data_IF_970703053318
#
_entry.id   IF_970703053318
#
_cell.length_a   1.000
_cell.length_b   1.000
_cell.length_c   1.000
_cell.angle_alpha   90.00
_cell.angle_beta   90.00
_cell.angle_gamma   90.00
#
_symmetry.space_group_name_H-M   'P 1'
#
loop_
_entity.id
_entity.type
_entity.pdbx_description
1 polymer ?
#
# COMPACT_ATOMS: atom_id res chain seq x y z
N UNK A 1 -18.90 2.15 -1.25
CA UNK A 1 -17.58 2.15 -1.84
C UNK A 1 -16.33 1.21 -0.92
N UNK A 2 -15.91 2.09 -0.43
CA UNK A 2 -14.82 1.76 0.58
C UNK A 2 -15.21 0.70 1.92
N UNK A 3 -16.44 0.68 2.43
CA UNK A 3 -17.29 -0.31 2.93
C UNK A 3 -17.10 -2.05 2.45
N UNK A 4 -17.56 -1.68 1.09
CA UNK A 4 -17.69 -3.01 0.13
C UNK A 4 -16.33 -3.34 -0.29
N UNK A 5 -15.84 -2.89 -0.41
CA UNK A 5 -13.90 -2.87 -0.63
C UNK A 5 -13.62 -3.71 0.44
N UNK A 6 -13.63 -3.68 1.67
CA UNK A 6 -12.97 -3.83 2.82
C UNK A 6 -13.76 -5.03 3.22
N UNK A 7 -15.21 -4.93 2.85
CA UNK A 7 -15.73 -6.32 3.43
C UNK A 7 -15.08 -7.08 1.91
N UNK A 8 -14.95 -7.08 1.19
CA UNK A 8 -14.27 -8.47 -0.16
C UNK A 8 -13.26 -8.53 0.41
N UNK A 9 -12.13 -8.00 1.02
CA UNK A 9 -10.72 -8.31 1.61
C UNK A 9 -10.55 -9.18 2.82
N UNK A 10 -11.59 -8.72 3.45
CA UNK A 10 -12.37 -9.76 4.34
C UNK A 10 -12.37 -11.10 4.14
N UNK A 11 -13.72 -11.23 3.52
CA UNK A 11 -14.39 -12.60 2.51
C UNK A 11 -12.74 -13.61 2.15
N UNK A 12 -11.94 -13.00 2.10
CA UNK A 12 -10.95 -14.18 1.46
C UNK A 12 -9.73 -14.25 3.00
N UNK A 13 -9.70 -13.08 4.06
CA UNK A 13 -8.96 -13.46 4.98
C UNK A 13 -9.00 -14.87 5.66
N UNK A 14 -7.66 -15.14 5.89
CA UNK A 14 -7.87 -15.97 6.87
C UNK A 14 -6.84 -16.35 7.96
N UNK A 15 -7.18 -16.64 9.35
CA UNK A 15 -6.50 -16.30 10.16
C UNK A 15 -5.23 -17.29 10.07
N UNK A 16 -4.95 -18.34 9.99
CA UNK A 16 -3.76 -19.28 9.72
C UNK A 16 -2.70 -18.79 8.90
N UNK A 17 -3.41 -18.21 7.89
CA UNK A 17 -2.76 -17.02 6.83
C UNK A 17 -1.95 -15.92 7.75
N UNK A 18 -2.69 -15.13 8.53
CA UNK A 18 -2.51 -13.89 9.11
C UNK A 18 -0.90 -14.37 10.21
N UNK A 19 -0.97 -15.34 10.58
CA UNK A 19 -0.34 -15.88 11.95
C UNK A 19 0.98 -16.55 11.25
N UNK A 20 1.16 -17.01 9.76
CA UNK A 20 2.17 -16.80 8.79
C UNK A 20 2.83 -16.01 8.31
N UNK A 21 1.68 -14.62 8.28
CA UNK A 21 2.93 -13.33 7.94
C UNK A 21 3.05 -12.65 9.00
N UNK A 22 2.33 -12.66 10.29
CA UNK A 22 2.67 -11.93 11.38
C UNK A 22 4.64 -12.47 11.72
N UNK A 23 4.38 -14.16 11.82
CA UNK A 23 5.72 -14.83 11.68
C UNK A 23 6.87 -14.11 10.67
N UNK A 24 6.23 -14.37 9.66
CA UNK A 24 7.26 -13.95 8.70
C UNK A 24 8.14 -12.20 8.25
N UNK A 25 6.86 -11.47 8.31
CA UNK A 25 7.08 -9.93 8.60
C UNK A 25 7.87 -9.81 10.31
N UNK A 26 7.96 -10.68 11.11
CA UNK A 26 8.52 -10.52 12.53
C UNK A 26 8.31 -9.45 13.58
N UNK A 27 6.88 -9.14 13.58
CA UNK A 27 5.76 -8.77 14.29
C UNK A 27 6.16 -8.57 15.83
N UNK A 28 6.56 -9.73 16.35
CA UNK A 28 7.36 -9.55 17.62
C UNK A 28 7.84 -8.22 18.08
N UNK A 29 7.43 -8.07 19.55
CA UNK A 29 8.39 -7.28 20.07
C UNK A 29 9.58 -6.68 20.01
N UNK A 30 9.79 -5.64 19.71
CA UNK A 30 11.65 -5.42 19.13
C UNK A 30 11.98 -5.72 17.95
N UNK A 31 10.66 -6.58 17.14
CA UNK A 31 11.17 -6.97 15.44
C UNK A 31 10.67 -5.56 14.95
N UNK A 32 11.37 -6.00 13.59
CA UNK A 32 11.29 -4.81 12.80
C UNK A 32 9.79 -4.74 12.24
N UNK A 33 8.79 -5.35 12.00
CA UNK A 33 7.57 -5.43 11.94
C UNK A 33 6.69 -4.99 13.42
N UNK A 34 7.28 -5.07 14.22
CA UNK A 34 6.09 -4.44 16.05
C UNK A 34 5.20 -3.55 15.32
N UNK A 35 4.11 -4.31 15.81
CA UNK A 35 2.86 -3.38 15.75
C UNK A 35 1.91 -3.66 14.40
N UNK A 36 2.83 -4.09 13.43
CA UNK A 36 1.67 -4.63 12.01
C UNK A 36 0.98 -5.72 12.05
N UNK A 37 -0.42 -5.39 12.05
CA UNK A 37 -1.62 -6.69 11.79
C UNK A 37 -1.66 -7.39 10.97
N UNK A 38 -2.25 -8.20 10.47
CA UNK A 38 -2.54 -9.28 8.87
C UNK A 38 -3.48 -9.90 9.40
N UNK A 39 -4.64 -9.21 8.40
CA UNK A 39 -5.66 -10.29 7.65
C UNK A 39 -5.28 -11.57 7.23
N UNK A 40 -4.53 -11.94 6.67
CA UNK A 40 -4.35 -12.77 6.44
C UNK A 40 -4.52 -13.10 4.39
N UNK A 41 -4.65 -12.13 3.77
CA UNK A 41 -4.84 -12.33 2.50
C UNK A 41 -4.00 -13.19 1.74
N UNK A 42 -3.80 -13.61 0.53
CA UNK A 42 -2.76 -13.74 -0.63
C UNK A 42 -2.56 -12.64 -1.69
N UNK A 43 -1.51 -12.77 -1.51
CA UNK A 43 -1.32 -11.20 -2.43
C UNK A 43 -1.98 -10.93 -4.20
N UNK A 44 -2.11 -12.98 -4.86
CA UNK A 44 -2.78 -12.84 -5.95
C UNK A 44 -4.70 -12.58 -5.79
N UNK A 45 -5.01 -12.93 -4.57
CA UNK A 45 -6.10 -12.46 -4.05
C UNK A 45 -6.39 -10.61 -3.91
N UNK A 46 -5.66 -10.33 -3.07
CA UNK A 46 -5.41 -8.70 -3.09
C UNK A 46 -5.50 -8.23 -4.49
N UNK A 47 -4.79 -8.46 -5.49
CA UNK A 47 -4.64 -7.67 -6.68
C UNK A 47 -5.83 -7.95 -7.53
N UNK A 48 -6.10 -9.14 -7.62
CA UNK A 48 -7.36 -9.23 -7.98
C UNK A 48 -8.65 -8.48 -7.65
N UNK A 49 -8.80 -8.82 -6.30
CA UNK A 49 -10.22 -7.63 -5.37
C UNK A 49 -9.70 -5.90 -6.25
N UNK A 50 -8.79 -5.40 -5.69
CA UNK A 50 -7.83 -4.53 -6.08
C UNK A 50 -8.17 -3.88 -7.06
N UNK A 51 -7.95 -4.69 -8.64
CA UNK A 51 -8.06 -4.52 -9.74
C UNK A 51 -9.79 -4.05 -10.37
N UNK A 52 -10.97 -4.47 -9.83
CA UNK A 52 -12.33 -4.47 -9.32
C UNK A 52 -12.71 -3.15 -8.96
N UNK A 53 -11.75 -2.14 -8.02
CA UNK A 53 -11.70 -0.82 -6.85
C UNK A 53 -11.13 0.13 -7.51
N UNK A 54 -10.53 0.24 -8.81
CA UNK A 54 -9.46 1.69 -9.38
C UNK A 54 -10.32 2.54 -8.72
N UNK A 55 -11.62 2.69 -8.95
CA UNK A 55 -12.90 3.90 -8.99
C UNK A 55 -12.33 5.00 -7.07
N UNK A 56 -11.61 3.99 -6.42
CA UNK A 56 -11.55 4.70 -5.04
C UNK A 56 -10.87 5.81 -4.92
N UNK A 57 -11.29 6.86 -4.16
CA UNK A 57 -10.96 7.97 -4.13
C UNK A 57 -9.74 8.22 -3.51
N UNK A 58 -8.72 9.43 -3.34
CA UNK A 58 -7.90 9.33 -2.26
C UNK A 58 -8.15 9.41 -0.85
N UNK A 59 -9.44 9.66 -0.73
CA UNK A 59 -10.05 10.12 0.43
C UNK A 59 -10.20 8.16 1.21
N UNK A 60 -10.53 7.62 0.21
CA UNK A 60 -10.38 6.33 0.51
C UNK A 60 -9.53 5.14 0.66
N UNK A 61 -8.26 5.69 -0.55
CA UNK A 61 -7.21 5.08 0.06
C UNK A 61 -6.34 5.71 1.02
N UNK A 62 -6.47 6.96 1.73
CA UNK A 62 -5.85 7.28 2.72
C UNK A 62 -6.41 6.96 4.20
N UNK A 63 -7.57 6.70 3.95
CA UNK A 63 -8.66 5.46 5.35
C UNK A 63 -7.98 4.54 5.34
N UNK A 64 -7.49 3.65 3.96
CA UNK A 64 -6.49 2.39 3.77
C UNK A 64 -5.30 2.37 4.23
N UNK A 65 -4.37 3.18 3.71
CA UNK A 65 -3.32 3.86 4.39
C UNK A 65 -3.18 3.76 6.01
N UNK A 66 -4.07 4.34 6.50
CA UNK A 66 -4.02 4.89 7.68
C UNK A 66 -4.30 3.67 8.51
N UNK A 67 -5.14 2.66 7.88
CA UNK A 67 -5.29 1.05 8.63
C UNK A 67 -4.01 0.11 9.12
N UNK A 68 -4.22 -0.18 10.75
CA UNK A 68 -3.59 -0.90 11.29
C UNK A 68 -2.65 -2.34 10.22
N UNK A 69 -3.87 -2.70 9.44
CA UNK A 69 -3.63 -4.01 8.92
C UNK A 69 -3.05 -3.84 7.35
N UNK A 70 -1.89 -4.44 7.21
CA UNK A 70 -0.74 -4.12 6.24
C UNK A 70 -1.67 -4.59 5.31
N UNK A 71 -2.39 -5.66 5.06
CA UNK A 71 -3.29 -6.14 3.67
C UNK A 71 -3.73 -4.97 2.83
N UNK A 72 -4.67 -3.85 3.86
CA UNK A 72 -5.02 -2.90 3.80
C UNK A 72 -4.23 -1.99 3.05
N UNK A 73 -3.20 -1.34 3.86
CA UNK A 73 -2.35 -0.45 3.41
C UNK A 73 -1.55 -0.68 2.17
N UNK A 74 -1.47 -2.06 1.65
CA UNK A 74 -0.59 -2.75 0.42
C UNK A 74 -2.27 -2.79 -0.45
N UNK A 75 -3.02 -2.67 -0.44
CA UNK A 75 -4.22 -2.54 -1.19
C UNK A 75 -4.95 -1.35 -1.68
N UNK A 76 -4.38 -0.40 -1.20
CA UNK A 76 -4.61 1.08 -1.17
C UNK A 76 -3.46 1.35 -1.73
N UNK A 77 -1.79 1.15 -1.87
CA UNK A 77 -0.80 0.86 -2.51
C UNK A 77 -1.13 0.52 -4.11
N UNK A 78 -1.37 -0.88 -3.93
CA UNK A 78 -1.65 -1.03 -5.14
C UNK A 78 -2.75 -0.36 -6.10
N UNK A 79 -4.04 0.32 -5.80
CA UNK A 79 -4.83 0.79 -6.12
C UNK A 79 -4.56 2.24 -6.55
N UNK A 80 -3.63 2.86 -6.40
CA UNK A 80 -3.08 3.84 -6.69
C UNK A 80 -1.55 3.60 -8.04
N UNK A 81 -0.64 2.49 -7.55
CA UNK A 81 -0.17 1.88 -8.58
C UNK A 81 -0.97 2.02 -10.20
N UNK A 82 -2.18 1.33 -9.94
CA UNK A 82 -2.86 0.61 -11.19
C UNK A 82 -3.72 1.86 -11.80
N UNK A 83 -4.22 2.95 -10.72
CA UNK A 83 -4.25 4.45 -11.45
C UNK A 83 -3.45 5.51 -11.96
N UNK A 84 -2.36 5.33 -11.64
CA UNK A 84 -0.93 5.48 -12.65
C UNK A 84 -0.80 5.00 -13.61
N UNK A 85 -0.61 3.36 -13.77
CA UNK A 85 -0.96 2.58 -14.89
C UNK A 85 -1.58 2.89 -15.86
N UNK A 86 -2.91 3.23 -15.64
CA UNK A 86 -4.06 2.98 -16.44
C UNK A 86 -4.54 4.75 -16.81
N UNK A 87 -3.66 6.15 -16.11
CA UNK A 87 -3.68 6.96 -16.29
C UNK A 87 -5.20 7.45 -15.53
N UNK A 88 -5.59 7.08 -14.81
CA UNK A 88 -6.94 6.90 -14.06
C UNK A 88 -7.17 8.23 -13.42
N UNK A 89 -5.95 8.53 -13.12
CA UNK A 89 -5.87 9.65 -12.02
C UNK A 89 -4.41 11.05 -12.37
N UNK A 90 -4.12 11.88 -11.92
CA UNK A 90 -3.23 13.04 -12.64
C UNK A 90 -2.14 12.30 -11.65
N UNK A 91 -0.73 11.80 -12.44
CA UNK A 91 0.66 10.75 -12.04
C UNK A 91 1.47 12.11 -10.73
N UNK A 92 1.16 13.35 -11.19
CA UNK A 92 1.63 14.05 -9.65
C UNK A 92 0.80 14.20 -8.68
N UNK A 93 -0.67 14.20 -8.65
CA UNK A 93 -1.33 13.69 -7.70
C UNK A 93 -1.23 12.70 -7.11
N UNK A 94 -0.93 11.84 -7.67
CA UNK A 94 -0.39 10.40 -6.95
C UNK A 94 0.79 10.14 -6.41
N UNK A 95 1.82 10.65 -7.34
CA UNK A 95 3.34 11.18 -6.30
C UNK A 95 3.18 11.77 -5.39
N UNK A 96 2.46 13.22 -5.35
CA UNK A 96 2.59 13.49 -3.77
C UNK A 96 2.08 13.10 -2.65
N UNK A 97 0.82 12.28 -3.24
CA UNK A 97 0.42 11.52 -2.26
C UNK A 97 0.86 10.67 -1.45
N UNK A 98 1.84 9.62 -2.03
CA UNK A 98 2.41 8.74 -1.61
C UNK A 98 3.51 9.25 -1.11
N UNK A 99 4.06 10.47 -1.23
CA UNK A 99 5.55 11.16 -0.33
C UNK A 99 4.60 11.85 1.14
N UNK A 100 3.39 12.59 0.56
CA UNK A 100 2.84 12.69 2.34
C UNK A 100 2.61 11.62 2.92
N UNK A 101 2.22 10.31 2.56
CA UNK A 101 2.56 8.87 3.30
C UNK A 101 3.30 8.14 3.88
N UNK A 102 4.32 8.43 3.38
CA UNK A 102 5.10 7.49 3.29
C UNK A 102 6.36 6.83 5.11
N UNK A 103 5.57 7.64 6.06
CA UNK A 103 5.76 7.50 7.29
C UNK A 103 4.70 5.65 7.71
N UNK A 104 3.72 6.11 6.42
CA UNK A 104 2.82 4.87 6.56
C UNK A 104 2.62 3.53 5.55
N UNK A 105 4.06 3.84 4.76
CA UNK A 105 4.44 3.40 4.07
C UNK A 105 6.09 2.86 4.56
N UNK A 106 5.78 2.07 5.77
CA UNK A 106 7.05 1.58 6.59
C UNK A 106 7.45 0.16 6.49
N UNK A 107 7.14 -0.81 5.50
CA UNK A 107 7.92 -1.99 5.30
C UNK A 107 8.12 -2.27 3.64
N UNK A 108 9.07 -2.97 3.95
CA UNK A 108 10.04 -3.10 2.42
C UNK A 108 8.90 -3.77 1.67
N UNK A 109 8.63 -4.72 1.87
CA UNK A 109 6.77 -5.16 0.50
C UNK A 109 6.48 -4.02 0.33
N UNK A 110 5.41 -3.26 1.06
CA UNK A 110 4.96 -2.07 0.39
C UNK A 110 5.78 -1.00 -0.58
N UNK A 111 6.75 -0.86 -0.10
CA UNK A 111 7.57 0.09 -0.67
C UNK A 111 8.15 -0.48 -2.02
N UNK A 112 8.34 -1.86 -2.03
CA UNK A 112 9.13 -2.64 -3.34
C UNK A 112 7.92 -2.51 -4.47
N UNK A 113 6.44 -3.23 -3.79
CA UNK A 113 5.23 -3.07 -4.43
C UNK A 113 4.81 -1.80 -5.29
N UNK A 114 5.25 -0.61 -4.88
CA UNK A 114 4.62 0.94 -5.17
C UNK A 114 5.07 1.60 -5.37
N UNK A 115 6.41 2.03 -4.67
CA UNK A 115 7.17 3.34 -5.18
C UNK A 115 7.58 2.85 -6.84
N UNK A 116 8.29 1.81 -7.01
CA UNK A 116 8.66 1.98 -8.78
C UNK A 116 7.86 2.78 -9.93
N UNK A 117 6.74 2.25 -9.51
CA UNK A 117 5.09 2.45 -10.33
C UNK A 117 5.18 3.33 -10.54
N UNK A 118 4.69 4.39 -9.05
CA UNK A 118 4.34 5.53 -8.80
C UNK A 118 5.35 6.63 -8.72
N UNK A 119 5.85 6.84 -7.71
CA UNK A 119 6.78 8.10 -7.59
C UNK A 119 8.04 7.80 -7.70
N UNK A 120 8.75 6.61 -8.07
CA UNK A 120 9.91 6.34 -9.18
C UNK A 120 9.43 6.63 -10.35
N UNK A 121 8.94 6.27 -11.02
CA UNK A 121 8.18 6.78 -12.56
C UNK A 121 8.23 8.12 -13.15
N UNK A 122 7.29 8.91 -11.45
CA UNK A 122 7.20 10.18 -12.02
C UNK A 122 8.69 10.71 -11.51
N UNK A 123 9.78 10.40 -10.83
CA UNK A 123 11.00 11.21 -10.79
C UNK A 123 12.27 11.04 -11.61
N UNK A 124 12.12 9.96 -12.84
CA UNK A 124 12.45 9.51 -13.66
C UNK A 124 13.39 11.03 -14.57
N UNK A 125 12.46 12.07 -14.73
CA UNK A 125 12.79 13.28 -15.87
C UNK A 125 12.46 14.26 -14.85
N UNK A 126 12.58 14.40 -13.69
CA UNK A 126 12.31 15.22 -12.82
C UNK A 126 13.52 15.37 -11.28
N UNK A 127 13.04 17.02 -11.05
CA UNK A 127 13.93 17.18 -9.61
C UNK A 127 14.23 15.72 -8.70
N UNK A 128 15.13 15.50 -8.74
CA UNK A 128 15.42 14.15 -7.52
C UNK A 128 16.06 14.79 -6.03
N UNK A 129 15.55 15.97 -5.57
CA UNK A 129 15.98 16.74 -4.55
C UNK A 129 15.55 15.88 -3.35
N UNK A 130 13.94 15.14 -3.62
CA UNK A 130 13.23 14.62 -2.61
C UNK A 130 14.00 13.36 -2.24
N UNK A 131 14.85 12.98 -3.04
CA UNK A 131 15.38 11.16 -3.03
C UNK A 131 16.12 11.42 -1.88
N UNK A 132 16.93 12.29 -2.04
CA UNK A 132 18.40 12.91 -1.02
C UNK A 132 18.04 13.53 0.63
N UNK A 133 16.62 13.69 0.60
CA UNK A 133 15.56 14.11 2.02
C UNK A 133 15.15 12.82 2.63
N UNK A 134 14.55 11.70 1.61
CA UNK A 134 13.99 10.81 2.30
C UNK A 134 15.41 9.54 2.60
N UNK A 135 16.62 9.78 2.03
CA UNK A 135 17.56 9.23 2.63
C UNK A 135 18.24 9.89 3.65
N UNK A 136 17.64 10.25 4.55
CA UNK A 136 17.62 11.14 6.06
C UNK A 136 17.20 11.06 6.58
N UNK A 137 15.99 10.23 6.22
CA UNK A 137 14.84 10.04 7.12
C UNK A 137 14.55 8.76 7.69
#
# INVERSE_FOLDING_TARGET
>A
MLSQFKEELRSVATKERAKTNEWFFKTGKGKYGEGDTFLGIRMPDLRKIVKRHLELSFVDIQELINSPFHEERMAGLLVLVYQYEKNKVEKKAIAEFYLKNTKKINNWDLVDCSSPQTLGLWLVDRDTSVLYKLAKS
#
